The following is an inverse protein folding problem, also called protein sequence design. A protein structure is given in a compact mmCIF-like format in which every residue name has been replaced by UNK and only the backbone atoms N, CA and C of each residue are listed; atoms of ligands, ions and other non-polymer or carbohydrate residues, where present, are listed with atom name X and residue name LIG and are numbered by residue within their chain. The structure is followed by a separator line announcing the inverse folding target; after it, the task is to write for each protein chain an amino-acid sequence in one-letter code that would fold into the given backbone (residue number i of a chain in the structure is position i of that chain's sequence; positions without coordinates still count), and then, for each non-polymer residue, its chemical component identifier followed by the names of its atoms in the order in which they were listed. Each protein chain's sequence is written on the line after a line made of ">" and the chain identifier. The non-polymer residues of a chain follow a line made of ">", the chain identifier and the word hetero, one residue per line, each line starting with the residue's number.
data_IF_977445419809
#
_entry.id   IF_977445419809
#
_cell.length_a   1.000
_cell.length_b   1.000
_cell.length_c   1.000
_cell.angle_alpha   90.00
_cell.angle_beta   90.00
_cell.angle_gamma   90.00
#
_symmetry.space_group_name_H-M   'P 1'
#
loop_
_entity.id
_entity.type
_entity.pdbx_description
1 polymer ?
#
# COMPACT_ATOMS: atom_id res chain seq x y z
N UNK A 1 -11.18 11.46 -76.00
CA UNK A 1 -10.08 11.86 -77.07
C UNK A 1 -8.96 12.61 -76.42
N UNK A 2 -7.85 12.12 -76.72
CA UNK A 2 -6.42 12.97 -76.39
C UNK A 2 -5.92 12.63 -74.90
N UNK A 3 -5.13 12.46 -74.73
CA UNK A 3 -3.65 11.68 -75.45
C UNK A 3 -2.71 12.36 -74.05
N UNK A 4 -1.78 10.91 -74.00
CA UNK A 4 -0.54 11.04 -73.27
C UNK A 4 0.51 11.77 -74.70
N UNK A 5 1.54 12.41 -74.28
CA UNK A 5 2.82 11.64 -73.48
C UNK A 5 3.92 12.23 -72.36
N UNK A 6 5.37 11.53 -72.07
CA UNK A 6 6.18 11.22 -73.04
C UNK A 6 6.89 10.77 -71.51
N UNK A 7 7.90 9.28 -71.79
CA UNK A 7 9.07 8.65 -71.31
C UNK A 7 10.23 8.79 -71.68
N UNK A 8 11.04 9.12 -70.86
CA UNK A 8 12.72 8.14 -71.28
C UNK A 8 13.12 8.27 -70.30
N UNK A 9 14.16 7.48 -70.21
CA UNK A 9 15.03 6.20 -71.18
C UNK A 9 16.39 5.80 -70.69
N UNK A 10 16.15 4.72 -70.22
CA UNK A 10 17.17 3.57 -70.60
C UNK A 10 18.48 4.19 -69.68
N UNK A 11 19.13 2.85 -68.63
CA UNK A 11 19.94 2.10 -68.12
C UNK A 11 21.93 2.26 -68.92
N UNK A 12 22.69 2.18 -68.21
CA UNK A 12 23.18 1.01 -68.23
C UNK A 12 23.99 -0.14 -67.17
N UNK A 13 23.71 -1.12 -66.78
CA UNK A 13 24.89 -2.09 -66.15
C UNK A 13 26.12 -2.09 -65.05
N UNK A 14 25.77 -2.66 -63.89
CA UNK A 14 26.42 -4.00 -63.67
C UNK A 14 28.15 -3.27 -62.42
N UNK A 15 28.71 -4.40 -61.90
CA UNK A 15 28.63 -5.75 -61.59
C UNK A 15 28.63 -6.02 -59.71
N UNK A 16 28.14 -7.35 -59.61
CA UNK A 16 28.60 -7.50 -58.42
C UNK A 16 28.26 -7.94 -57.14
N UNK A 17 26.91 -8.70 -57.08
CA UNK A 17 26.42 -9.20 -56.02
C UNK A 17 26.65 -10.53 -55.57
N UNK A 18 27.67 -10.28 -54.36
CA UNK A 18 28.07 -11.47 -53.72
C UNK A 18 27.14 -12.10 -52.39
N UNK A 19 25.91 -12.57 -53.59
CA UNK A 19 24.87 -13.15 -52.51
C UNK A 19 25.26 -14.34 -51.59
N UNK A 20 25.67 -13.97 -50.54
CA UNK A 20 25.56 -15.01 -49.12
C UNK A 20 24.43 -15.65 -48.84
N UNK A 21 24.31 -16.87 -49.25
CA UNK A 21 22.38 -17.57 -49.08
C UNK A 21 22.39 -18.03 -47.72
N UNK A 22 22.06 -17.26 -46.88
CA UNK A 22 21.62 -17.72 -45.23
C UNK A 22 20.45 -18.19 -45.41
N UNK A 23 20.53 -19.62 -45.33
CA UNK A 23 19.05 -20.59 -45.37
C UNK A 23 18.30 -20.42 -43.83
N UNK A 24 17.28 -19.70 -44.25
CA UNK A 24 15.96 -19.22 -43.36
C UNK A 24 15.50 -21.24 -42.82
N UNK A 25 15.03 -21.05 -41.77
CA UNK A 25 14.11 -22.18 -41.46
C UNK A 25 12.79 -22.11 -42.03
N UNK A 26 12.38 -23.26 -42.29
CA UNK A 26 10.79 -23.03 -43.15
C UNK A 26 9.36 -21.85 -42.29
N UNK A 27 9.50 -21.25 -42.86
CA UNK A 27 8.24 -19.69 -42.11
C UNK A 27 7.33 -20.35 -41.61
N UNK A 28 6.70 -21.85 -41.78
CA UNK A 28 5.26 -22.37 -40.90
C UNK A 28 5.17 -22.12 -39.59
N UNK A 29 6.02 -22.15 -38.80
CA UNK A 29 6.19 -22.69 -37.35
C UNK A 29 5.67 -21.24 -36.49
N UNK A 30 6.09 -19.69 -37.35
CA UNK A 30 5.72 -18.51 -36.40
C UNK A 30 4.91 -17.64 -36.99
N UNK A 31 3.59 -18.49 -37.22
CA UNK A 31 2.16 -17.63 -37.50
C UNK A 31 1.79 -17.37 -35.87
N UNK A 32 2.88 -16.85 -35.20
CA UNK A 32 2.63 -16.47 -33.88
C UNK A 32 1.37 -15.08 -33.82
N UNK A 33 0.18 -15.55 -33.64
CA UNK A 33 -0.87 -14.98 -33.45
C UNK A 33 -0.44 -13.11 -33.28
N UNK A 34 -0.59 -12.12 -34.17
CA UNK A 34 -0.21 -10.75 -33.74
C UNK A 34 -1.39 -10.66 -32.64
N UNK A 35 -0.68 -10.31 -31.64
CA UNK A 35 -1.69 -10.49 -30.25
C UNK A 35 -2.21 -8.32 -30.06
N UNK A 36 -3.23 -8.24 -30.22
CA UNK A 36 -3.43 -7.04 -30.06
C UNK A 36 -3.38 -6.41 -29.08
N UNK A 37 -2.38 -6.30 -28.03
CA UNK A 37 -2.13 -6.23 -27.05
C UNK A 37 -1.08 -4.94 -27.16
N UNK A 38 -1.65 -3.50 -27.65
CA UNK A 38 -1.46 -1.89 -28.04
C UNK A 38 -0.80 -2.06 -26.49
N UNK A 39 0.06 -2.72 -25.99
CA UNK A 39 0.72 -1.84 -24.52
C UNK A 39 1.25 -0.47 -24.71
N UNK A 40 0.94 0.66 -23.82
CA UNK A 40 1.69 2.04 -23.89
C UNK A 40 2.85 2.00 -23.72
N UNK A 41 3.59 0.85 -22.87
CA UNK A 41 5.38 0.85 -22.82
C UNK A 41 6.06 1.06 -24.23
N UNK A 42 5.51 0.96 -25.38
CA UNK A 42 5.95 1.24 -26.56
C UNK A 42 6.45 2.21 -26.89
N UNK A 43 5.05 3.13 -26.66
CA UNK A 43 4.96 4.34 -27.48
C UNK A 43 6.37 5.23 -26.81
N UNK A 44 7.27 6.22 -27.87
CA UNK A 44 7.99 7.57 -27.98
C UNK A 44 7.80 8.09 -27.09
N UNK A 45 8.18 8.81 -26.36
CA UNK A 45 8.33 9.72 -25.77
C UNK A 45 8.29 11.03 -26.47
N UNK A 46 7.51 12.42 -26.75
CA UNK A 46 7.44 13.72 -27.42
C UNK A 46 8.56 14.17 -27.16
N UNK A 47 9.35 14.63 -28.51
CA UNK A 47 10.60 15.42 -28.41
C UNK A 47 10.94 16.54 -27.72
N UNK A 48 9.81 17.27 -27.38
CA UNK A 48 10.30 18.27 -26.02
C UNK A 48 10.47 17.38 -24.97
N UNK A 49 9.84 16.41 -24.72
CA UNK A 49 9.88 15.74 -23.07
C UNK A 49 10.84 14.96 -23.14
N UNK A 50 11.14 14.63 -24.55
CA UNK A 50 12.45 13.57 -24.34
C UNK A 50 13.99 14.14 -24.23
N UNK A 51 13.77 15.46 -25.06
CA UNK A 51 14.91 16.13 -24.70
C UNK A 51 15.44 16.74 -23.47
N UNK A 52 14.27 17.62 -23.12
CA UNK A 52 14.30 18.21 -21.15
C UNK A 52 14.15 16.92 -20.30
N UNK A 53 14.22 15.70 -20.68
CA UNK A 53 14.39 14.48 -20.18
C UNK A 53 12.90 14.61 -18.92
N UNK A 54 11.71 15.49 -19.24
CA UNK A 54 10.30 15.38 -18.76
C UNK A 54 9.68 14.04 -18.76
N UNK A 55 8.74 13.91 -17.87
CA UNK A 55 8.08 12.79 -17.81
C UNK A 55 6.67 13.18 -18.84
N UNK A 56 6.67 12.45 -19.78
CA UNK A 56 5.67 12.51 -20.95
C UNK A 56 4.35 10.91 -20.66
N UNK A 57 2.94 11.32 -21.03
CA UNK A 57 2.05 10.59 -21.13
C UNK A 57 1.53 9.73 -22.13
N UNK A 58 2.54 10.65 -23.09
CA UNK A 58 2.23 9.67 -24.56
C UNK A 58 1.04 9.98 -25.24
N UNK A 59 -0.08 11.25 -24.63
CA UNK A 59 -1.11 11.28 -25.53
C UNK A 59 -0.88 12.20 -26.97
N UNK A 60 -1.59 11.62 -27.62
CA UNK A 60 -1.25 12.09 -29.10
C UNK A 60 -2.88 13.04 -29.56
N UNK A 61 -3.03 14.66 -29.83
CA UNK A 61 -1.63 14.85 -30.35
C UNK A 61 -0.79 15.47 -29.19
N UNK A 62 -1.19 15.78 -28.70
CA UNK A 62 -0.48 16.33 -28.01
C UNK A 62 -0.23 15.66 -26.37
N UNK A 63 0.57 15.93 -25.91
CA UNK A 63 0.95 15.31 -24.78
C UNK A 63 0.88 16.10 -23.29
N UNK A 64 0.38 16.04 -21.85
CA UNK A 64 -0.57 16.59 -21.34
C UNK A 64 0.23 17.96 -20.50
N UNK A 65 1.72 17.11 -20.60
CA UNK A 65 3.03 18.18 -19.87
C UNK A 65 3.42 19.25 -21.24
N UNK A 66 3.21 19.18 -22.41
CA UNK A 66 3.09 19.88 -23.61
C UNK A 66 1.79 20.59 -23.56
N UNK A 67 0.58 20.30 -23.58
CA UNK A 67 -0.54 21.07 -23.08
C UNK A 67 -0.96 22.13 -22.18
N UNK A 68 -0.71 21.62 -20.95
CA UNK A 68 -0.58 22.77 -19.93
C UNK A 68 0.98 23.66 -20.02
N UNK A 69 2.15 24.00 -20.91
CA UNK A 69 2.88 24.68 -20.96
C UNK A 69 3.09 25.33 -22.41
N UNK A 70 2.05 24.94 -22.89
CA UNK A 70 1.54 25.53 -24.21
C UNK A 70 2.87 25.53 -25.32
N UNK A 71 3.32 24.38 -24.95
CA UNK A 71 4.35 23.51 -25.81
C UNK A 71 4.11 22.96 -27.30
N UNK A 72 4.80 23.19 -28.51
CA UNK A 72 4.41 22.01 -29.91
C UNK A 72 5.56 21.02 -29.20
N UNK A 73 4.14 19.98 -29.15
CA UNK A 73 4.19 18.46 -28.66
C UNK A 73 4.67 17.54 -30.29
N UNK A 74 5.59 17.67 -30.90
CA UNK A 74 5.87 16.68 -31.78
C UNK A 74 6.61 15.47 -31.54
N UNK A 75 6.51 14.69 -32.41
CA UNK A 75 6.72 12.83 -32.39
C UNK A 75 7.91 12.15 -33.28
N UNK A 76 9.06 12.80 -33.41
CA UNK A 76 9.82 12.53 -34.10
C UNK A 76 10.27 10.55 -33.91
N UNK A 77 9.92 10.24 -35.19
CA UNK A 77 10.05 8.58 -34.89
C UNK A 77 11.06 8.18 -35.03
N UNK A 78 11.60 7.73 -33.58
CA UNK A 78 13.40 6.91 -33.64
C UNK A 78 13.95 5.94 -35.23
N UNK A 79 14.73 5.99 -34.79
CA UNK A 79 15.18 4.67 -36.29
C UNK A 79 14.95 3.41 -35.39
N UNK A 80 15.16 2.95 -36.35
CA UNK A 80 14.19 1.60 -35.61
C UNK A 80 15.01 0.85 -34.48
N UNK A 81 13.79 -0.04 -33.58
CA UNK A 81 14.54 -0.43 -32.20
C UNK A 81 15.66 -1.67 -32.66
N UNK A 82 16.15 -1.91 -33.47
CA UNK A 82 16.95 -2.96 -33.63
C UNK A 82 18.07 -3.66 -33.12
N UNK A 83 18.50 -2.46 -32.30
CA UNK A 83 19.21 -2.88 -31.46
C UNK A 83 19.29 -3.49 -30.06
N UNK A 84 18.03 -3.74 -29.24
CA UNK A 84 17.74 -4.50 -28.03
C UNK A 84 17.99 -5.50 -28.17
N UNK A 85 18.41 -6.55 -29.11
CA UNK A 85 19.17 -8.07 -29.23
C UNK A 85 20.19 -8.15 -29.41
N UNK A 86 20.90 -6.88 -29.75
CA UNK A 86 22.17 -7.48 -30.78
C UNK A 86 23.12 -7.40 -29.83
N UNK A 87 24.55 -7.64 -30.05
CA UNK A 87 25.25 -7.69 -29.11
C UNK A 87 26.42 -6.58 -29.15
N UNK A 88 27.67 -6.31 -28.52
CA UNK A 88 28.36 -4.98 -28.92
C UNK A 88 29.09 -5.90 -29.83
N UNK A 89 29.86 -5.61 -30.67
CA UNK A 89 30.75 -5.78 -31.98
C UNK A 89 31.79 -6.69 -30.77
N UNK A 90 32.89 -7.50 -31.90
CA UNK A 90 33.81 -8.08 -30.75
C UNK A 90 35.07 -7.00 -30.19
N UNK A 91 35.33 -5.89 -31.28
CA UNK A 91 36.54 -4.75 -31.34
C UNK A 91 35.47 -3.74 -30.14
N UNK A 92 34.36 -3.16 -29.92
CA UNK A 92 34.25 -2.66 -28.72
C UNK A 92 33.77 -3.51 -27.73
N UNK A 93 33.40 -5.05 -27.65
CA UNK A 93 33.17 -5.59 -26.55
C UNK A 93 34.51 -5.98 -25.79
N UNK A 94 35.64 -5.99 -26.68
CA UNK A 94 37.39 -6.40 -26.67
C UNK A 94 37.82 -5.37 -25.37
N UNK A 95 37.55 -3.75 -26.59
CA UNK A 95 38.37 -2.93 -25.40
C UNK A 95 37.41 -2.35 -24.79
N UNK A 96 36.03 -2.63 -24.33
CA UNK A 96 35.17 -2.44 -23.52
C UNK A 96 34.33 -1.32 -24.12
N UNK A 97 34.75 -0.65 -25.18
CA UNK A 97 33.47 0.29 -25.94
C UNK A 97 32.61 0.83 -25.46
N UNK A 98 31.91 1.77 -26.21
CA UNK A 98 30.39 2.48 -25.95
C UNK A 98 29.64 1.97 -27.26
N UNK A 99 29.73 0.80 -27.83
CA UNK A 99 28.96 0.15 -29.20
C UNK A 99 27.53 0.47 -29.00
N UNK A 100 27.32 1.31 -30.47
CA UNK A 100 26.01 2.04 -30.90
C UNK A 100 25.28 0.70 -31.71
N UNK A 101 25.89 -0.52 -31.95
CA UNK A 101 25.48 -1.62 -32.52
C UNK A 101 24.62 -1.42 -34.09
N UNK A 102 25.12 -0.35 -34.45
CA UNK A 102 24.82 -0.31 -36.29
C UNK A 102 25.51 -1.28 -37.18
N UNK A 103 24.35 -1.65 -38.16
CA UNK A 103 24.85 -2.77 -39.05
C UNK A 103 24.83 -2.25 -40.27
N UNK A 104 25.73 -2.86 -40.73
CA UNK A 104 27.13 -3.88 -40.75
C UNK A 104 28.29 -3.58 -39.49
N UNK A 105 28.42 -2.07 -39.66
CA UNK A 105 30.01 -1.64 -39.08
C UNK A 105 28.62 -0.61 -38.04
N UNK A 106 29.79 -0.77 -36.84
CA UNK A 106 29.47 0.36 -35.85
C UNK A 106 30.22 1.42 -36.10
N UNK A 107 29.48 2.87 -35.66
CA UNK A 107 29.94 4.34 -35.31
C UNK A 107 31.55 4.47 -35.13
N UNK A 108 31.66 3.72 -34.16
CA UNK A 108 33.04 3.47 -33.46
C UNK A 108 34.23 2.92 -34.91
N UNK A 109 33.64 2.00 -35.29
CA UNK A 109 34.35 1.16 -35.85
C UNK A 109 34.41 1.69 -37.26
N UNK A 110 33.06 2.08 -37.55
CA UNK A 110 33.47 3.10 -39.46
C UNK A 110 34.74 4.34 -39.06
N UNK A 111 34.59 5.17 -37.70
CA UNK A 111 35.50 5.98 -37.53
C UNK A 111 37.17 5.51 -38.02
N UNK A 112 37.49 4.71 -37.23
CA UNK A 112 38.55 4.13 -37.06
C UNK A 112 39.50 3.36 -38.09
N UNK A 113 38.48 2.88 -39.07
CA UNK A 113 38.80 1.85 -40.37
C UNK A 113 40.04 0.49 -40.35
N UNK A 114 41.00 0.64 -39.05
CA UNK A 114 42.01 -0.40 -38.97
C UNK A 114 41.27 -1.83 -38.76
N UNK A 115 40.08 -2.00 -38.66
CA UNK A 115 39.27 -3.27 -38.06
C UNK A 115 37.97 -3.30 -38.18
N UNK A 116 37.65 -5.05 -38.69
CA UNK A 116 36.93 -5.66 -38.82
C UNK A 116 35.91 -5.41 -37.98
N UNK A 117 34.33 -4.90 -38.10
CA UNK A 117 33.37 -4.45 -37.21
C UNK A 117 32.52 -5.86 -37.25
N UNK A 118 32.95 -7.37 -36.35
CA UNK A 118 32.35 -8.62 -36.15
C UNK A 118 31.43 -8.47 -35.39
N UNK A 119 29.90 -9.18 -35.22
CA UNK A 119 29.26 -9.19 -34.38
C UNK A 119 28.88 -10.86 -34.13
N UNK A 120 30.29 -11.66 -33.40
CA UNK A 120 29.41 -12.98 -32.71
C UNK A 120 28.75 -13.33 -31.79
N UNK A 121 27.54 -14.36 -32.25
CA UNK A 121 26.94 -14.54 -31.25
C UNK A 121 27.53 -15.00 -29.62
N UNK A 122 26.62 -14.38 -28.64
CA UNK A 122 27.19 -14.74 -27.53
C UNK A 122 27.05 -16.02 -27.00
N UNK A 123 28.25 -17.28 -27.16
CA UNK A 123 27.74 -18.95 -26.77
C UNK A 123 27.75 -18.92 -25.26
N UNK A 124 26.22 -19.40 -24.94
CA UNK A 124 26.15 -19.41 -23.17
C UNK A 124 26.77 -20.71 -23.44
N UNK A 125 27.38 -20.86 -21.88
CA UNK A 125 27.41 -21.88 -21.59
C UNK A 125 26.33 -23.11 -21.32
N UNK A 126 26.02 -23.51 -22.34
CA UNK A 126 25.27 -24.88 -21.49
C UNK A 126 25.86 -25.73 -20.59
N UNK A 127 25.75 -26.02 -19.44
CA UNK A 127 26.04 -26.73 -18.53
C UNK A 127 25.45 -27.83 -19.04
N UNK A 128 25.63 -29.09 -19.17
CA UNK A 128 25.02 -30.39 -19.54
C UNK A 128 24.85 -31.47 -18.49
N UNK A 129 23.21 -31.47 -18.65
CA UNK A 129 22.59 -32.28 -17.43
C UNK A 129 22.52 -33.41 -18.09
N UNK A 130 23.36 -34.53 -17.28
CA UNK A 130 23.17 -35.90 -17.85
C UNK A 130 23.88 -36.83 -16.46
N UNK A 131 23.03 -37.49 -16.21
CA UNK A 131 23.62 -38.86 -15.21
C UNK A 131 23.79 -39.80 -15.83
N UNK A 132 25.39 -40.56 -15.14
CA UNK A 132 25.64 -41.83 -15.54
C UNK A 132 26.68 -41.98 -14.30
N UNK A 133 27.06 -43.35 -14.06
CA UNK A 133 28.12 -43.48 -13.23
C UNK A 133 29.14 -44.50 -13.82
N UNK A 134 30.60 -43.95 -13.61
CA UNK A 134 31.73 -45.09 -13.87
C UNK A 134 32.55 -44.68 -13.04
N UNK A 135 33.77 -45.89 -12.12
CA UNK A 135 34.50 -45.50 -11.46
C UNK A 135 35.76 -45.10 -12.02
N UNK A 136 36.78 -45.02 -11.71
CA UNK A 136 38.72 -44.84 -11.38
C UNK A 136 39.14 -43.52 -11.68
N UNK A 137 40.23 -43.05 -10.57
CA UNK A 137 41.94 -43.12 -10.45
C UNK A 137 42.72 -43.78 -10.94
N UNK A 138 44.15 -43.22 -11.59
CA UNK A 138 44.81 -41.99 -10.76
C UNK A 138 45.62 -41.48 -11.46
N UNK A 139 45.74 -40.10 -10.33
CA UNK A 139 47.16 -39.53 -10.56
C UNK A 139 47.60 -38.93 -11.77
N UNK A 140 48.08 -37.54 -11.31
CA UNK A 140 49.65 -37.02 -11.46
C UNK A 140 48.88 -35.30 -11.71
N UNK A 141 50.18 -34.48 -11.12
CA UNK A 141 51.25 -33.56 -10.86
C UNK A 141 52.40 -33.53 -10.55
N UNK A 142 52.92 -32.26 -10.97
CA UNK A 142 53.01 -30.80 -10.46
C UNK A 142 53.33 -29.58 -10.97
N UNK A 143 52.96 -28.45 -10.45
CA UNK A 143 53.85 -26.73 -10.60
C UNK A 143 53.40 -26.70 -11.92
N UNK A 144 53.02 -25.06 -11.48
CA UNK A 144 52.87 -24.22 -10.33
C UNK A 144 52.00 -22.98 -11.14
N UNK A 145 51.50 -21.47 -10.69
CA UNK A 145 52.41 -21.19 -9.27
C UNK A 145 50.90 -20.06 -8.92
N UNK A 146 50.69 -18.86 -7.77
CA UNK A 146 50.54 -17.88 -7.16
C UNK A 146 49.53 -17.62 -8.00
N UNK A 147 47.65 -17.45 -7.14
CA UNK A 147 48.05 -15.99 -6.22
C UNK A 147 46.65 -16.29 -5.27
N UNK A 148 46.54 -14.86 -4.12
CA UNK A 148 45.84 -15.08 -3.53
C UNK A 148 44.33 -15.44 -3.14
N UNK A 149 44.09 -16.33 -1.70
CA UNK A 149 42.36 -16.46 -1.13
C UNK A 149 41.89 -15.71 -1.49
N UNK A 150 40.69 -16.28 -1.56
CA UNK A 150 39.17 -15.97 -0.43
C UNK A 150 38.46 -17.48 -0.87
N UNK A 151 37.95 -17.86 0.60
CA UNK A 151 37.22 -18.82 1.11
C UNK A 151 35.77 -18.81 0.69
N UNK A 152 35.40 -20.48 -0.51
CA UNK A 152 33.95 -20.50 -0.59
C UNK A 152 34.32 -22.04 -0.12
N UNK A 153 33.43 -22.09 1.05
CA UNK A 153 32.98 -23.68 1.42
C UNK A 153 32.01 -24.19 1.35
N UNK A 154 32.08 -25.05 0.46
CA UNK A 154 31.02 -26.01 -0.25
C UNK A 154 30.08 -26.49 1.00
N UNK A 155 28.46 -26.82 0.77
CA UNK A 155 27.81 -27.29 1.59
C UNK A 155 26.64 -27.95 0.77
N UNK A 156 26.35 -29.69 1.19
CA UNK A 156 26.03 -30.52 0.54
C UNK A 156 24.16 -30.21 0.10
N UNK A 157 23.78 -30.80 -0.67
CA UNK A 157 22.24 -30.30 -1.28
C UNK A 157 21.20 -30.92 -0.29
N UNK A 158 20.02 -30.43 -0.79
CA UNK A 158 18.64 -30.55 -0.81
C UNK A 158 17.85 -29.95 0.93
N UNK A 159 17.23 -29.12 0.87
CA UNK A 159 15.55 -29.15 1.61
C UNK A 159 15.23 -27.65 0.89
N UNK A 160 13.30 -27.95 1.06
CA UNK A 160 12.21 -27.41 0.59
C UNK A 160 12.47 -25.93 1.61
N UNK A 161 12.91 -24.94 1.55
CA UNK A 161 12.28 -23.85 2.17
C UNK A 161 11.42 -23.14 2.04
N UNK A 162 9.64 -23.56 2.79
CA UNK A 162 8.43 -22.77 3.03
C UNK A 162 9.20 -21.47 4.01
N UNK A 163 8.76 -20.46 3.62
CA UNK A 163 8.58 -19.19 4.21
C UNK A 163 8.77 -19.12 5.99
N UNK A 164 9.11 -19.38 7.10
CA UNK A 164 8.75 -19.70 8.55
C UNK A 164 9.34 -18.47 9.22
N UNK A 165 8.68 -18.25 10.51
CA UNK A 165 8.69 -17.32 11.27
C UNK A 165 10.16 -16.48 12.22
N UNK A 166 10.59 -15.26 11.74
CA UNK A 166 11.20 -14.39 12.73
C UNK A 166 10.76 -14.62 14.23
N UNK A 167 10.80 -14.88 15.60
CA UNK A 167 10.54 -15.13 16.57
C UNK A 167 11.39 -14.48 17.41
N UNK A 168 11.49 -13.39 17.92
CA UNK A 168 12.09 -12.51 18.91
C UNK A 168 12.65 -13.83 20.15
N UNK A 169 14.32 -13.79 20.07
CA UNK A 169 14.83 -14.01 21.49
C UNK A 169 14.68 -12.71 23.08
N UNK A 170 14.24 -12.80 23.72
CA UNK A 170 14.83 -11.75 24.61
C UNK A 170 15.40 -12.19 26.07
N UNK A 171 16.29 -11.34 26.49
CA UNK A 171 16.92 -12.28 27.29
C UNK A 171 16.56 -12.07 28.72
N UNK A 172 16.34 -13.18 29.22
CA UNK A 172 15.68 -13.10 30.61
C UNK A 172 16.28 -12.01 32.00
N UNK A 173 15.67 -12.11 32.93
CA UNK A 173 15.81 -11.00 33.44
C UNK A 173 15.17 -11.11 35.11
N UNK A 174 15.13 -11.34 36.16
CA UNK A 174 14.37 -11.77 37.11
C UNK A 174 13.90 -10.52 38.28
N UNK A 175 12.75 -10.52 38.20
CA UNK A 175 12.34 -9.72 39.99
C UNK A 175 10.85 -9.80 39.54
N UNK A 176 10.43 -10.18 41.21
CA UNK A 176 8.88 -10.01 41.73
C UNK A 176 8.70 -8.73 41.93
N UNK A 177 7.82 -8.19 41.62
CA UNK A 177 6.95 -6.77 41.76
C UNK A 177 5.77 -7.50 41.31
N UNK A 178 5.18 -6.80 42.79
CA UNK A 178 3.81 -7.32 43.25
C UNK A 178 2.86 -6.15 42.86
N UNK A 179 2.07 -6.31 41.78
CA UNK A 179 1.13 -4.94 41.55
C UNK A 179 -0.58 -4.62 42.68
N UNK A 180 -0.83 -4.14 42.56
CA UNK A 180 -2.24 -3.78 43.77
C UNK A 180 -3.18 -4.41 43.31
N UNK A 181 -4.16 -4.95 44.25
CA UNK A 181 -5.12 -5.93 43.57
C UNK A 181 -6.39 -4.44 44.17
N UNK A 182 -7.59 -4.76 43.32
CA UNK A 182 -8.73 -4.19 44.00
C UNK A 182 -9.51 -2.81 42.96
N UNK A 183 -9.71 -2.95 41.66
CA UNK A 183 -10.79 -1.80 41.07
C UNK A 183 -11.54 -2.65 39.73
N UNK A 184 -11.84 -3.95 39.85
CA UNK A 184 -12.98 -4.10 39.22
C UNK A 184 -13.62 -5.37 39.75
N UNK A 185 -14.36 -5.08 40.95
CA UNK A 185 -15.34 -6.22 41.03
C UNK A 185 -16.65 -5.51 41.46
N UNK A 186 -18.10 -5.41 40.29
CA UNK A 186 -19.17 -4.88 40.12
C UNK A 186 -20.03 -6.24 40.54
N UNK A 187 -20.52 -6.13 41.58
CA UNK A 187 -21.57 -7.05 42.06
C UNK A 187 -22.90 -7.63 40.90
N UNK A 188 -22.97 -8.50 40.32
CA UNK A 188 -24.02 -9.33 39.76
C UNK A 188 -25.13 -9.84 40.52
N UNK A 189 -25.92 -9.19 41.47
CA UNK A 189 -26.65 -9.87 42.32
C UNK A 189 -27.77 -10.64 41.89
N UNK A 190 -28.06 -11.30 41.63
CA UNK A 190 -29.63 -12.11 41.23
C UNK A 190 -30.36 -11.90 42.66
N UNK A 191 -31.59 -11.93 42.38
CA UNK A 191 -32.85 -12.26 43.40
C UNK A 191 -33.96 -12.91 42.08
N UNK A 192 -34.55 -14.13 42.45
CA UNK A 192 -35.43 -14.84 41.99
C UNK A 192 -36.59 -14.33 43.39
N UNK A 193 -37.76 -15.12 42.98
CA UNK A 193 -39.08 -14.76 43.91
C UNK A 193 -39.27 -13.45 44.47
N UNK A 194 -40.32 -13.57 44.67
CA UNK A 194 -41.76 -14.34 44.97
C UNK A 194 -43.37 -13.28 44.74
N UNK A 195 -44.42 -14.23 43.91
CA UNK A 195 -46.21 -13.88 44.30
C UNK A 195 -46.38 -12.65 43.86
N UNK A 196 -47.34 -12.50 42.71
CA UNK A 196 -48.35 -11.44 42.31
C UNK A 196 -49.13 -10.77 43.38
N UNK A 197 -50.14 -9.88 42.62
CA UNK A 197 -50.78 -9.40 43.23
C UNK A 197 -51.44 -8.27 41.86
N UNK A 198 -52.47 -8.03 41.41
CA UNK A 198 -53.50 -7.65 40.71
C UNK A 198 -53.76 -6.45 41.36
N UNK A 199 -54.27 -5.32 40.71
CA UNK A 199 -55.13 -4.23 41.50
C UNK A 199 -54.52 -3.41 41.99
N UNK A 200 -54.26 -2.13 42.00
CA UNK A 200 -54.26 -0.47 42.36
C UNK A 200 -54.34 0.27 41.40
N UNK A 201 -55.05 0.80 40.80
CA UNK A 201 -55.81 1.88 39.99
C UNK A 201 -54.77 3.25 40.21
N UNK A 202 -54.48 3.82 38.79
CA UNK A 202 -54.92 5.10 38.62
C UNK A 202 -54.69 5.92 39.50
N UNK A 203 -53.97 6.77 39.69
CA UNK A 203 -53.47 8.55 40.00
C UNK A 203 -52.40 8.99 38.76
N UNK A 204 -52.44 10.22 38.93
CA UNK A 204 -51.13 11.27 38.08
C UNK A 204 -50.87 11.17 37.07
N UNK A 205 -51.46 11.33 36.12
CA UNK A 205 -51.80 12.09 34.74
C UNK A 205 -51.76 13.54 35.08
N UNK A 206 -51.39 14.64 34.70
CA UNK A 206 -51.55 15.55 34.42
C UNK A 206 -51.28 16.77 35.80
N UNK A 207 -50.13 17.30 35.67
CA UNK A 207 -49.93 19.16 35.50
C UNK A 207 -48.57 19.48 34.81
N UNK A 208 -49.04 20.00 33.58
CA UNK A 208 -48.89 21.79 33.48
C UNK A 208 -47.33 22.33 33.50
N UNK A 209 -46.70 22.87 31.99
CA UNK A 209 -46.26 23.31 31.64
C UNK A 209 -46.53 25.01 32.96
N UNK A 210 -45.23 25.23 32.35
CA UNK A 210 -45.30 26.90 32.28
C UNK A 210 -43.84 27.87 31.86
N UNK A 211 -44.11 27.96 30.79
CA UNK A 211 -42.98 29.41 29.61
C UNK A 211 -42.39 30.38 31.01
N UNK A 212 -41.32 30.93 30.76
CA UNK A 212 -40.66 31.30 29.83
C UNK A 212 -39.32 31.88 30.51
N UNK A 213 -38.66 33.07 30.37
CA UNK A 213 -37.15 33.15 30.07
C UNK A 213 -36.87 34.58 30.91
N UNK A 214 -35.26 34.49 30.65
CA UNK A 214 -35.24 36.12 30.64
C UNK A 214 -33.32 36.32 31.08
N UNK A 215 -32.58 37.17 30.22
CA UNK A 215 -31.31 37.68 30.29
C UNK A 215 -31.18 38.61 31.56
N UNK A 216 -30.11 38.94 32.53
CA UNK A 216 -29.44 39.74 33.08
C UNK A 216 -28.36 39.99 33.57
N UNK A 217 -27.71 40.85 33.87
CA UNK A 217 -26.14 40.92 34.69
C UNK A 217 -26.34 40.94 35.88
N UNK A 218 -25.18 40.24 36.57
CA UNK A 218 -23.99 40.72 37.52
C UNK A 218 -24.15 41.92 38.95
N UNK A 219 -23.42 41.77 39.79
CA UNK A 219 -22.58 40.67 40.05
C UNK A 219 -22.42 40.79 41.75
N UNK A 220 -21.37 39.74 42.06
CA UNK A 220 -20.92 39.94 43.48
C UNK A 220 -21.23 38.86 44.99
N UNK A 221 -19.71 38.53 45.48
CA UNK A 221 -20.11 37.76 46.60
C UNK A 221 -19.28 36.96 47.07
N UNK A 222 -17.86 36.36 47.23
CA UNK A 222 -17.18 35.51 48.15
C UNK A 222 -17.79 34.10 48.21
N UNK A 223 -16.77 33.36 47.53
CA UNK A 223 -16.11 32.65 49.08
C UNK A 223 -16.42 30.98 48.52
N UNK A 224 -15.57 29.95 47.88
CA UNK A 224 -15.33 29.19 48.29
C UNK A 224 -13.86 28.55 47.82
N UNK A 225 -13.08 28.10 48.58
CA UNK A 225 -11.41 27.78 48.47
C UNK A 225 -10.85 26.38 47.60
N UNK A 226 -11.08 26.38 46.03
CA UNK A 226 -10.21 25.22 45.66
C UNK A 226 -9.52 25.04 45.78
N UNK A 227 -8.96 23.65 45.94
CA UNK A 227 -7.92 22.84 45.99
C UNK A 227 -7.27 22.77 45.06
N UNK A 228 -6.66 23.65 44.48
CA UNK A 228 -5.65 23.79 43.50
C UNK A 228 -4.52 22.71 43.28
N UNK A 229 -4.34 21.27 42.47
CA UNK A 229 -2.88 20.51 42.45
C UNK A 229 -1.71 20.90 41.72
N UNK A 230 -1.55 22.04 42.52
CA UNK A 230 -0.13 22.77 41.57
C UNK A 230 0.66 21.44 40.83
N UNK A 231 1.11 21.48 40.32
CA UNK A 231 2.55 21.11 39.70
C UNK A 231 3.62 20.78 40.34
N UNK A 232 4.37 19.55 40.11
CA UNK A 232 5.82 19.08 40.98
C UNK A 232 6.95 20.20 40.20
N UNK A 233 7.78 21.42 40.52
CA UNK A 233 8.62 21.86 39.93
C UNK A 233 10.03 21.19 40.69
N UNK A 234 11.03 20.46 39.26
CA UNK A 234 12.21 20.00 40.45
C UNK A 234 12.96 21.53 40.21
N UNK A 235 13.83 21.44 41.36
CA UNK A 235 14.58 21.91 41.57
C UNK A 235 15.95 22.68 40.93
N UNK A 236 16.25 22.14 39.74
CA UNK A 236 17.00 22.79 38.73
C UNK A 236 16.05 22.52 37.30
N UNK A 237 16.37 23.97 36.78
CA UNK A 237 15.27 24.53 35.96
C UNK A 237 14.63 24.17 34.48
N UNK A 238 15.10 22.76 33.94
CA UNK A 238 14.78 22.38 33.21
C UNK A 238 13.54 22.23 32.90
N UNK A 239 12.21 22.31 32.33
CA UNK A 239 10.70 22.16 32.60
C UNK A 239 11.62 19.98 31.89
N UNK A 240 10.86 19.09 32.43
CA UNK A 240 11.05 18.11 31.72
C UNK A 240 9.81 17.95 30.83
N UNK A 241 10.35 18.19 29.37
CA UNK A 241 9.51 17.77 28.84
C UNK A 241 9.07 16.30 28.64
N UNK A 242 7.79 15.89 29.06
CA UNK A 242 7.04 15.14 28.50
C UNK A 242 6.38 14.85 27.28
N UNK A 243 7.55 13.88 26.62
CA UNK A 243 6.77 13.86 25.49
C UNK A 243 6.21 13.64 25.38
N UNK A 244 4.77 13.95 25.57
CA UNK A 244 3.13 13.87 25.58
C UNK A 244 3.32 12.61 24.19
N UNK A 245 3.27 11.17 23.80
CA UNK A 245 2.98 10.29 23.44
C UNK A 245 1.66 10.50 22.77
N UNK A 246 1.96 10.34 21.10
CA UNK A 246 0.54 10.28 20.86
C UNK A 246 -0.55 10.15 20.76
N UNK A 247 -1.51 10.17 21.76
CA UNK A 247 -2.86 9.61 21.92
C UNK A 247 -3.54 9.18 20.80
N UNK A 248 -3.56 7.86 20.60
CA UNK A 248 -4.77 8.04 19.11
C UNK A 248 -6.49 7.92 19.71
N UNK A 249 -7.07 8.70 18.92
CA UNK A 249 -8.18 9.17 18.89
C UNK A 249 -8.94 8.13 19.05
N UNK A 250 -10.57 7.99 20.16
CA UNK A 250 -10.87 7.15 21.20
C UNK A 250 -12.22 7.44 21.28
N UNK A 251 -13.44 7.03 20.88
CA UNK A 251 -14.80 6.72 20.79
C UNK A 251 -15.37 5.48 21.52
N UNK A 252 -16.50 5.50 22.47
CA UNK A 252 -16.92 4.12 23.11
C UNK A 252 -17.71 3.66 22.03
N UNK A 253 -18.14 4.50 21.31
CA UNK A 253 -19.16 4.12 20.06
C UNK A 253 -18.60 3.56 19.00
N UNK A 254 -17.41 3.80 18.66
CA UNK A 254 -17.18 3.45 17.43
C UNK A 254 -15.65 2.43 17.58
N UNK A 255 -15.57 1.39 16.79
CA UNK A 255 -14.61 0.49 16.84
C UNK A 255 -12.54 1.22 16.72
N UNK A 256 -12.38 0.80 17.66
CA UNK A 256 -11.31 1.37 18.05
C UNK A 256 -9.80 0.77 16.93
N UNK A 257 -9.29 1.18 16.63
CA UNK A 257 -8.26 0.97 15.47
C UNK A 257 -7.69 0.03 15.37
N UNK A 258 -6.96 -1.06 14.50
CA UNK A 258 -6.58 -2.44 14.48
C UNK A 258 -5.04 -2.20 15.43
N UNK A 259 -5.08 -3.22 15.84
CA UNK A 259 -3.70 -3.13 17.20
C UNK A 259 -2.67 -2.83 17.03
N UNK A 260 -2.51 -3.44 15.84
CA UNK A 260 -0.98 -2.52 14.57
C UNK A 260 -0.34 -1.62 14.56
N UNK A 261 -1.91 -0.78 14.35
CA UNK A 261 -1.56 0.82 14.36
C UNK A 261 -1.58 1.32 15.68
N UNK A 262 -2.33 1.02 17.03
CA UNK A 262 -2.13 1.33 17.91
C UNK A 262 -0.71 0.67 18.64
N UNK A 263 -0.34 -0.11 18.46
CA UNK A 263 0.79 -0.19 18.98
C UNK A 263 2.50 0.56 18.09
N UNK A 264 1.84 0.18 16.69
CA UNK A 264 2.91 1.06 15.85
C UNK A 264 3.14 2.63 16.74
N UNK A 265 1.85 2.98 16.59
CA UNK A 265 1.47 4.40 17.37
C UNK A 265 2.56 4.72 18.70
N UNK A 266 2.59 4.09 19.38
CA UNK A 266 3.44 4.33 20.84
C UNK A 266 5.15 4.65 20.33
N UNK A 267 5.16 3.93 19.02
CA UNK A 267 6.76 4.06 18.91
C UNK A 267 7.22 5.30 18.25
N UNK A 268 6.09 6.67 17.58
CA UNK A 268 6.23 7.44 17.04
C UNK A 268 6.61 8.65 17.71
N UNK A 269 7.71 9.36 17.55
CA UNK A 269 7.90 10.60 18.19
C UNK A 269 6.85 11.46 18.10
N UNK A 270 6.35 11.94 18.64
CA UNK A 270 5.58 13.62 18.56
C UNK A 270 6.35 14.65 18.00
N UNK A 271 7.38 15.01 18.23
CA UNK A 271 8.18 15.98 17.59
C UNK A 271 8.51 15.79 15.91
N UNK A 272 8.56 14.53 15.48
CA UNK A 272 8.63 14.33 14.56
C UNK A 272 7.50 14.31 13.32
N UNK A 273 6.02 14.47 13.80
CA UNK A 273 5.12 14.79 13.50
C UNK A 273 3.97 15.66 13.59
N UNK A 274 3.36 15.61 11.94
CA UNK A 274 3.03 17.48 12.13
C UNK A 274 1.72 17.65 13.12
N UNK A 275 1.40 18.66 13.79
CA UNK A 275 0.71 18.41 14.73
C UNK A 275 -0.89 18.22 14.42
N UNK A 276 -1.54 17.67 15.25
CA UNK A 276 -2.87 17.37 14.59
C UNK A 276 -4.03 18.48 14.21
N UNK A 277 -4.06 19.42 15.11
CA UNK A 277 -4.89 20.35 14.62
C UNK A 277 -4.33 21.02 13.47
N UNK A 278 -2.84 21.42 13.06
CA UNK A 278 -2.48 21.71 11.50
C UNK A 278 -2.84 20.48 10.40
N UNK A 279 -3.37 19.50 10.56
CA UNK A 279 -3.92 18.41 9.92
C UNK A 279 -5.10 18.55 9.72
N UNK A 280 -5.67 18.38 10.50
CA UNK A 280 -7.29 18.43 10.96
C UNK A 280 -7.64 19.89 10.17
N UNK A 281 -6.96 21.02 9.98
CA UNK A 281 -7.40 22.60 9.43
C UNK A 281 -7.41 21.94 7.93
N UNK A 282 -6.15 21.48 7.67
CA UNK A 282 -5.91 21.48 6.44
C UNK A 282 -6.94 20.03 5.24
N UNK A 283 -7.25 19.49 6.48
CA UNK A 283 -7.71 18.04 5.54
C UNK A 283 -9.02 18.97 5.73
N UNK A 284 -9.62 19.82 6.66
CA UNK A 284 -11.31 20.35 6.87
C UNK A 284 -11.36 21.38 5.18
N UNK A 285 -10.41 22.02 4.82
CA UNK A 285 -9.69 23.02 3.99
C UNK A 285 -9.78 22.01 2.97
N UNK A 286 -9.16 21.16 2.37
CA UNK A 286 -8.95 20.12 1.48
C UNK A 286 -10.82 19.61 1.25
N UNK A 287 -11.50 19.10 2.01
CA UNK A 287 -12.81 18.64 2.05
C UNK A 287 -13.86 19.49 1.82
N UNK A 288 -13.67 21.09 2.06
CA UNK A 288 -14.49 21.50 1.76
C UNK A 288 -14.66 22.20 0.35
N UNK A 289 -13.37 22.19 -0.14
CA UNK A 289 -13.10 22.54 -1.73
C UNK A 289 -12.93 21.43 -3.08
N UNK A 290 -13.77 20.09 -2.03
CA UNK A 290 -14.00 19.43 -2.86
C UNK A 290 -15.86 19.58 -3.90
N UNK A 291 -15.69 19.24 -5.07
CA UNK A 291 -16.95 18.82 -5.52
C UNK A 291 -17.73 18.49 -4.71
N UNK A 292 -18.99 18.77 -4.45
CA UNK A 292 -20.49 18.22 -3.64
C UNK A 292 -20.68 16.90 -3.60
N UNK A 293 -20.21 16.11 -4.96
CA UNK A 293 -20.53 14.66 -4.87
C UNK A 293 -19.43 14.30 -4.86
N UNK A 294 -18.02 14.32 -4.42
CA UNK A 294 -17.11 13.62 -3.78
C UNK A 294 -16.79 13.87 -2.60
N UNK A 295 -17.27 15.25 -2.01
CA UNK A 295 -17.62 15.76 -0.71
C UNK A 295 -17.93 14.72 0.47
N UNK A 296 -19.19 14.20 -0.05
CA UNK A 296 -20.14 13.09 0.95
C UNK A 296 -19.42 11.75 1.23
N UNK A 297 -18.35 11.41 0.24
CA UNK A 297 -18.15 10.07 0.11
C UNK A 297 -15.99 10.05 0.31
N UNK A 298 -15.81 11.52 0.36
CA UNK A 298 -14.10 11.38 0.49
C UNK A 298 -13.76 11.19 2.03
N UNK A 299 -14.54 11.49 3.10
CA UNK A 299 -14.02 11.18 4.62
C UNK A 299 -15.45 11.70 5.44
N UNK A 300 -16.04 10.77 5.95
CA UNK A 300 -17.03 10.61 7.55
C UNK A 300 -16.54 11.45 8.71
N UNK A 301 -17.33 12.17 8.90
CA UNK A 301 -17.77 12.73 10.22
C UNK A 301 -18.08 11.75 11.13
N UNK A 302 -17.92 11.89 13.01
CA UNK A 302 -18.59 10.71 13.42
C UNK A 302 -19.91 10.51 13.32
N UNK A 303 -20.94 11.38 13.35
CA UNK A 303 -22.15 11.81 13.41
C UNK A 303 -22.77 11.09 11.92
N UNK A 304 -22.39 11.54 10.19
CA UNK A 304 -22.37 11.04 9.28
C UNK A 304 -22.06 9.02 9.39
N UNK A 305 -20.35 8.89 9.49
CA UNK A 305 -20.47 7.63 9.82
C UNK A 305 -21.27 6.76 10.16
N UNK A 306 -21.56 7.18 11.96
CA UNK A 306 -22.35 6.25 12.91
C UNK A 306 -24.17 6.31 11.92
N UNK A 307 -24.53 7.49 11.51
CA UNK A 307 -25.74 7.22 10.60
C UNK A 307 -25.48 6.03 9.57
N UNK A 308 -24.68 6.25 8.34
CA UNK A 308 -24.11 5.20 7.77
C UNK A 308 -23.88 3.93 8.22
N UNK A 309 -23.81 3.90 8.99
CA UNK A 309 -23.47 2.39 9.96
C UNK A 309 -24.42 1.58 10.23
N UNK A 310 -25.50 2.75 10.99
CA UNK A 310 -26.63 2.49 11.33
C UNK A 310 -27.73 1.68 10.45
N UNK A 311 -27.70 2.75 9.05
CA UNK A 311 -28.93 2.21 8.05
C UNK A 311 -28.41 1.10 7.46
N UNK A 312 -26.83 1.07 7.15
CA UNK A 312 -26.37 -0.34 6.54
C UNK A 312 -26.55 -1.66 7.68
N UNK A 313 -26.37 -1.54 8.60
CA UNK A 313 -26.85 -2.66 9.70
C UNK A 313 -28.05 -3.34 9.74
N UNK A 314 -29.04 -2.11 9.77
CA UNK A 314 -30.15 -2.06 9.69
C UNK A 314 -30.79 -2.60 8.15
N UNK A 315 -30.04 -2.65 7.08
CA UNK A 315 -30.41 -3.53 5.87
C UNK A 315 -31.14 -2.24 5.38
N UNK A 316 -31.26 -0.98 5.83
CA UNK A 316 -32.36 0.47 5.57
C UNK A 316 -31.60 1.34 4.72
N UNK A 317 -31.13 1.68 3.43
CA UNK A 317 -30.42 3.02 3.30
C UNK A 317 -31.41 3.90 2.76
N UNK A 318 -32.25 3.83 3.07
CA UNK A 318 -33.31 5.18 3.16
C UNK A 318 -33.69 6.54 3.41
N UNK A 319 -32.84 6.15 5.22
CA UNK A 319 -32.20 7.40 5.41
C UNK A 319 -31.22 8.22 4.69
N UNK A 320 -29.95 7.84 3.94
CA UNK A 320 -28.88 8.23 3.41
C UNK A 320 -29.55 9.22 2.45
N UNK A 321 -28.46 10.04 1.65
CA UNK A 321 -28.54 10.75 0.39
C UNK A 321 -28.49 9.87 -0.74
N UNK A 322 -28.98 10.11 -1.71
CA UNK A 322 -29.21 9.41 -2.91
C UNK A 322 -27.41 9.10 -3.29
N UNK A 323 -26.58 9.73 -3.34
CA UNK A 323 -25.24 9.57 -3.78
C UNK A 323 -24.76 8.41 -2.42
N UNK A 324 -25.01 8.86 -0.88
CA UNK A 324 -23.94 7.75 -0.25
C UNK A 324 -25.02 6.35 -0.39
N UNK A 325 -26.22 5.75 -0.96
CA UNK A 325 -26.99 5.06 -1.23
C UNK A 325 -26.72 4.44 -2.86
N UNK A 326 -25.96 5.29 -3.63
CA UNK A 326 -25.22 4.56 -4.78
C UNK A 326 -23.86 3.73 -4.69
N UNK A 327 -23.25 5.03 -3.96
CA UNK A 327 -21.78 3.94 -3.21
C UNK A 327 -21.60 3.51 -2.15
N UNK A 328 -22.50 3.25 -1.21
CA UNK A 328 -22.78 1.89 -0.39
C UNK A 328 -22.56 0.98 -1.40
N UNK A 329 -23.92 1.07 -2.72
CA UNK A 329 -24.16 -0.08 -3.57
C UNK A 329 -23.23 -0.59 -4.15
N UNK A 330 -21.86 0.32 -4.47
CA UNK A 330 -21.13 0.16 -5.68
C UNK A 330 -19.71 -0.14 -4.74
N UNK A 331 -19.68 -0.14 -3.88
CA UNK A 331 -18.73 -0.44 -2.88
C UNK A 331 -18.97 -1.65 -1.87
N UNK A 332 -19.92 -2.34 -2.18
CA UNK A 332 -20.31 -3.06 -1.16
C UNK A 332 -20.03 -3.17 0.04
N UNK A 333 -20.67 -2.18 1.07
CA UNK A 333 -20.13 -1.50 2.27
C UNK A 333 -21.00 -2.31 2.93
N UNK A 334 -20.36 -3.11 4.11
CA UNK A 334 -20.97 -3.70 5.40
C UNK A 334 -20.31 -3.18 6.38
N UNK A 335 -21.62 -3.53 7.51
CA UNK A 335 -21.13 -3.30 8.90
C UNK A 335 -19.69 -4.42 9.45
N UNK A 336 -19.35 -3.97 10.10
CA UNK A 336 -18.28 -4.56 10.89
C UNK A 336 -18.17 -5.04 12.19
N UNK A 337 -19.01 -4.84 12.67
CA UNK A 337 -19.09 -4.63 13.97
C UNK A 337 -20.57 -4.53 14.36
N UNK A 338 -20.54 -5.73 15.79
CA UNK A 338 -22.38 -5.26 16.19
C UNK A 338 -22.28 -4.46 17.42
N UNK A 339 -21.41 -4.40 18.28
CA UNK A 339 -20.78 -3.60 19.54
C UNK A 339 -20.35 -1.79 19.05
N UNK A 340 -20.11 -1.75 17.73
CA UNK A 340 -19.47 -0.36 17.38
C UNK A 340 -19.67 -0.27 16.15
N UNK A 341 -19.98 1.11 15.71
CA UNK A 341 -20.16 1.60 14.51
C UNK A 341 -18.44 1.29 13.55
N UNK A 342 -18.73 0.09 12.61
CA UNK A 342 -17.39 0.00 11.94
C UNK A 342 -18.03 -0.43 10.19
N UNK A 343 -17.48 0.19 9.35
CA UNK A 343 -18.03 0.13 7.69
C UNK A 343 -16.54 -0.57 7.51
N UNK A 344 -17.25 -1.79 6.87
CA UNK A 344 -15.63 -2.12 5.78
C UNK A 344 -16.37 -2.85 4.41
N UNK A 345 -15.17 -2.31 3.66
CA UNK A 345 -15.40 -2.67 2.30
C UNK A 345 -14.81 -3.84 1.99
N UNK A 346 -15.50 -5.35 0.95
CA UNK A 346 -14.59 -6.18 0.77
C UNK A 346 -13.14 -5.59 -0.18
N UNK A 347 -11.83 -6.48 0.06
CA UNK A 347 -11.30 -6.61 -1.19
C UNK A 347 -11.66 -6.59 -2.61
N UNK A 348 -10.53 -6.32 -3.48
CA UNK A 348 -11.03 -6.42 -4.69
C UNK A 348 -11.33 -8.35 -5.46
N UNK A 349 -9.86 -8.64 -4.88
CA UNK A 349 -9.67 -9.83 -4.70
C UNK A 349 -10.43 -10.88 -4.57
N UNK A 350 -11.63 -10.62 -3.45
CA UNK A 350 -12.73 -11.18 -2.57
C UNK A 350 -13.79 -11.27 -3.50
N UNK A 351 -14.30 -10.20 -4.67
CA UNK A 351 -15.33 -9.87 -5.23
C UNK A 351 -16.28 -10.89 -6.18
N UNK A 352 -14.97 -11.87 -6.78
CA UNK A 352 -15.20 -13.10 -7.12
C UNK A 352 -15.48 -14.42 -6.37
N UNK A 353 -15.79 -13.86 -5.13
CA UNK A 353 -16.15 -15.07 -4.11
C UNK A 353 -17.43 -15.21 -3.94
N UNK A 354 -17.96 -16.69 -3.53
CA UNK A 354 -19.61 -16.49 -3.26
C UNK A 354 -20.27 -15.65 -1.51
N UNK A 355 -21.12 -15.71 -2.11
CA UNK A 355 -21.69 -14.20 -0.75
C UNK A 355 -21.80 -15.36 0.38
N UNK A 356 -22.00 -16.28 0.33
CA UNK A 356 -21.79 -17.46 1.71
C UNK A 356 -20.49 -17.33 1.99
N UNK A 357 -19.55 -17.76 1.47
CA UNK A 357 -18.09 -17.48 1.96
C UNK A 357 -17.59 -15.97 2.27
N UNK A 358 -18.22 -15.14 1.89
CA UNK A 358 -17.83 -13.73 1.96
C UNK A 358 -18.64 -13.26 3.35
N UNK A 359 -19.95 -13.65 3.43
CA UNK A 359 -20.29 -13.38 4.72
C UNK A 359 -19.87 -14.31 5.55
N UNK A 360 -19.62 -15.63 5.16
CA UNK A 360 -18.58 -15.96 6.88
C UNK A 360 -17.58 -15.36 7.31
N UNK A 361 -17.12 -14.86 6.31
CA UNK A 361 -15.55 -13.67 6.55
C UNK A 361 -15.88 -12.85 7.36
N UNK A 362 -17.13 -12.37 6.85
CA UNK A 362 -17.80 -11.08 7.51
C UNK A 362 -17.72 -11.56 9.40
N UNK A 363 -18.78 -12.62 9.31
CA UNK A 363 -19.01 -12.89 10.95
C UNK A 363 -17.77 -13.34 11.81
N UNK A 364 -16.38 -13.91 11.12
CA UNK A 364 -15.41 -14.06 11.71
C UNK A 364 -14.89 -12.72 11.80
N UNK A 365 -14.87 -11.86 11.05
CA UNK A 365 -14.43 -10.34 10.83
C UNK A 365 -15.02 -10.24 12.03
N UNK A 366 -16.17 -9.97 12.58
CA UNK A 366 -17.38 -9.16 13.30
C UNK A 366 -16.59 -9.60 14.68
N UNK A 367 -16.68 -11.34 14.72
CA UNK A 367 -16.26 -11.59 16.17
C UNK A 367 -14.64 -10.95 17.04
N UNK A 368 -13.61 -11.08 15.67
CA UNK A 368 -12.37 -10.46 16.42
C UNK A 368 -12.38 -8.65 16.63
N UNK A 369 -13.20 -8.14 15.73
CA UNK A 369 -13.31 -7.01 16.36
C UNK A 369 -13.79 -6.30 17.92
N UNK A 370 -15.21 -7.15 17.99
CA UNK A 370 -16.43 -7.07 18.99
C UNK A 370 -15.42 -7.77 19.94
N UNK A 371 -14.49 -8.78 20.20
CA UNK A 371 -13.81 -9.12 21.45
C UNK A 371 -14.78 -10.82 21.88
N UNK A 372 -15.38 -10.41 21.09
CA UNK A 372 -16.03 -12.09 20.76
C UNK A 372 -15.01 -13.17 20.58
N UNK A 373 -14.82 -13.99 21.16
CA UNK A 373 -13.85 -15.15 21.29
C UNK A 373 -15.07 -15.88 21.02
N UNK A 374 -15.09 -15.97 19.77
CA UNK A 374 -16.14 -17.24 19.30
C UNK A 374 -15.78 -18.71 19.88
N UNK A 375 -16.54 -18.95 20.72
CA UNK A 375 -16.24 -20.69 21.01
C UNK A 375 -16.37 -21.17 20.03
N UNK A 376 -14.91 -21.44 19.51
CA UNK A 376 -14.33 -22.45 18.78
C UNK A 376 -13.90 -23.53 19.69
N UNK A 377 -15.22 -24.48 20.09
CA UNK A 377 -15.52 -25.64 20.60
C UNK A 377 -14.40 -26.51 20.45
N UNK A 378 -13.32 -26.51 21.57
CA UNK A 378 -12.29 -27.22 21.60
C UNK A 378 -12.72 -28.62 21.45
N UNK A 379 -12.64 -29.23 20.29
CA UNK A 379 -13.22 -30.23 19.62
C UNK A 379 -12.65 -31.52 20.77
N UNK A 380 -12.92 -31.43 22.23
CA UNK A 380 -12.96 -32.70 23.21
C UNK A 380 -13.38 -34.14 22.76
N UNK A 381 -13.04 -34.12 21.39
CA UNK A 381 -13.32 -35.47 21.03
C UNK A 381 -11.44 -36.03 21.33
N UNK A 382 -11.66 -36.65 22.54
CA UNK A 382 -10.35 -37.10 22.64
C UNK A 382 -10.36 -38.47 22.50
N UNK A 383 -9.44 -38.73 21.42
CA UNK A 383 -9.62 -40.43 20.58
C UNK A 383 -7.90 -39.81 19.72
N UNK A 384 -6.75 -40.59 20.83
CA UNK A 384 -5.70 -40.72 20.95
C UNK A 384 -4.84 -41.03 19.09
N UNK A 385 -4.35 -39.88 18.59
CA UNK A 385 -3.37 -40.83 18.01
C UNK A 385 -1.98 -40.00 17.30
N UNK A 386 -1.43 -40.02 17.33
CA UNK A 386 0.44 -39.00 17.45
C UNK A 386 0.37 -38.74 15.80
N UNK A 387 0.33 -37.80 15.43
CA UNK A 387 1.17 -36.67 14.82
C UNK A 387 1.52 -35.13 15.02
N UNK A 388 2.84 -34.79 15.50
CA UNK A 388 3.48 -34.12 15.66
C UNK A 388 3.59 -32.98 14.24
N UNK A 389 2.93 -31.82 14.58
CA UNK A 389 2.55 -31.03 13.40
C UNK A 389 1.72 -29.46 13.91
N UNK A 390 1.51 -28.89 14.83
CA UNK A 390 0.83 -28.55 15.36
C UNK A 390 0.95 -26.89 14.57
N UNK A 391 0.12 -26.96 13.51
CA UNK A 391 -0.18 -25.25 12.70
C UNK A 391 -1.11 -24.62 13.24
N UNK A 392 -1.19 -23.51 13.60
CA UNK A 392 -2.19 -22.41 14.12
C UNK A 392 -3.10 -22.28 13.19
N UNK A 393 -4.31 -22.17 13.92
CA UNK A 393 -5.88 -22.26 12.79
C UNK A 393 -5.44 -21.34 11.75
N UNK A 394 -5.07 -21.74 10.25
CA UNK A 394 -4.97 -20.96 9.70
C UNK A 394 -6.16 -20.06 8.75
N UNK A 395 -7.00 -19.71 9.50
CA UNK A 395 -7.95 -18.51 8.82
C UNK A 395 -8.20 -16.99 8.94
N UNK A 396 -7.67 -17.13 10.46
CA UNK A 396 -7.98 -15.92 11.38
C UNK A 396 -7.69 -15.05 10.36
N UNK A 397 -6.51 -15.30 9.54
CA UNK A 397 -5.70 -13.85 8.45
C UNK A 397 -6.35 -13.70 7.60
N UNK A 398 -7.32 -15.22 7.02
CA UNK A 398 -8.56 -14.77 6.08
C UNK A 398 -9.00 -13.83 5.84
N UNK A 399 -10.15 -14.18 7.37
CA UNK A 399 -11.05 -12.62 7.77
C UNK A 399 -10.42 -11.66 7.82
N UNK A 400 -9.59 -10.73 8.29
CA UNK A 400 -8.67 -9.68 8.50
C UNK A 400 -8.27 -9.32 6.90
N UNK A 401 -7.93 -10.27 6.15
CA UNK A 401 -7.53 -9.81 4.84
C UNK A 401 -7.97 -9.65 3.81
N UNK A 402 -9.58 -10.12 3.99
CA UNK A 402 -11.08 -9.87 2.99
C UNK A 402 -11.39 -8.56 2.74
N UNK A 403 -11.24 -8.16 4.38
CA UNK A 403 -12.06 -6.43 4.26
C UNK A 403 -11.14 -5.18 4.32
N UNK A 404 -11.39 -4.09 4.33
CA UNK A 404 -10.61 -3.21 4.76
C UNK A 404 -11.59 -2.20 5.20
N UNK A 405 -10.95 -1.83 6.85
CA UNK A 405 -11.90 -0.70 7.52
C UNK A 405 -12.20 0.53 6.80
N UNK A 406 -13.25 1.07 6.65
CA UNK A 406 -12.92 2.56 6.63
C UNK A 406 -13.19 3.14 8.08
N UNK A 407 -12.28 4.24 8.24
CA UNK A 407 -11.61 5.24 8.97
C UNK A 407 -12.80 6.06 9.27
N UNK A 408 -13.15 6.65 10.81
CA UNK A 408 -13.68 7.96 10.76
C UNK A 408 -12.93 9.05 10.37
N UNK A 409 -13.36 10.34 9.74
CA UNK A 409 -12.23 11.63 9.66
C UNK A 409 -11.05 11.87 10.58
N UNK A 410 -11.54 11.41 12.01
CA UNK A 410 -10.81 12.12 12.86
C UNK A 410 -9.69 10.87 13.42
N UNK A 411 -9.81 9.64 12.69
CA UNK A 411 -8.68 8.74 12.69
C UNK A 411 -8.33 8.57 11.78
N UNK A 412 -7.91 9.13 10.77
CA UNK A 412 -7.21 9.30 9.67
C UNK A 412 -6.01 9.89 10.00
N UNK A 413 -5.46 10.94 10.77
CA UNK A 413 -4.36 11.51 11.43
C UNK A 413 -3.71 10.64 11.82
N UNK A 414 -4.29 9.49 12.89
CA UNK A 414 -3.66 8.53 13.27
C UNK A 414 -3.17 7.41 12.31
N UNK A 415 -3.93 6.80 11.51
CA UNK A 415 -3.36 6.33 10.95
C UNK A 415 -2.13 6.47 9.90
N UNK A 416 -2.21 8.04 9.73
CA UNK A 416 -1.27 8.55 8.57
C UNK A 416 -0.09 8.55 9.51
N UNK A 417 0.15 8.67 10.92
CA UNK A 417 0.93 8.97 12.01
C UNK A 417 1.75 8.10 11.83
N UNK A 418 1.10 6.77 12.40
CA UNK A 418 1.17 5.09 11.90
C UNK A 418 1.95 4.73 10.78
N UNK A 419 1.77 4.99 9.19
CA UNK A 419 2.10 4.71 8.79
C UNK A 419 3.16 5.79 7.85
N UNK A 420 3.58 7.08 8.52
CA UNK A 420 4.35 7.87 7.95
C UNK A 420 6.07 8.08 9.21
N UNK A 421 5.32 6.98 10.10
CA UNK A 421 6.27 6.85 11.50
C UNK A 421 7.84 7.09 11.14
N UNK A 422 8.22 6.44 9.76
CA UNK A 422 9.34 6.61 9.04
C UNK A 422 10.01 7.40 8.27
N UNK A 423 9.06 8.50 7.94
CA UNK A 423 9.45 9.30 7.31
C UNK A 423 9.55 8.97 5.89
N UNK A 424 8.39 8.19 5.36
CA UNK A 424 9.22 7.14 3.65
C UNK A 424 8.11 8.73 2.74
N UNK A 425 8.38 8.68 1.50
CA UNK A 425 7.44 9.13 0.81
C UNK A 425 6.08 8.47 0.90
N UNK A 426 5.03 10.15 0.26
CA UNK A 426 3.75 9.79 0.30
C UNK A 426 3.71 8.60 -0.32
N UNK A 427 3.91 7.95 -1.51
CA UNK A 427 3.99 6.46 -2.47
C UNK A 427 3.75 5.43 -1.01
N UNK A 428 4.65 5.69 -0.31
CA UNK A 428 5.14 4.19 0.67
C UNK A 428 4.19 4.52 2.08
N UNK A 429 4.31 5.22 2.11
CA UNK A 429 2.74 5.51 3.47
C UNK A 429 1.22 4.99 2.97
N UNK A 430 1.25 5.51 1.33
CA UNK A 430 -0.41 4.61 1.00
C UNK A 430 -0.33 3.71 0.96
N UNK A 431 0.79 3.10 0.33
CA UNK A 431 1.07 1.67 0.30
C UNK A 431 1.10 1.00 1.50
N UNK A 432 1.31 1.41 2.57
CA UNK A 432 1.56 1.02 4.08
C UNK A 432 0.23 0.75 4.88
N UNK A 433 -0.98 1.77 4.44
CA UNK A 433 -1.81 2.04 4.99
C UNK A 433 -2.78 1.16 4.83
N UNK A 434 -2.62 0.72 2.97
CA UNK A 434 -3.30 -0.64 2.35
C UNK A 434 -3.06 -1.87 2.58
N UNK A 435 -1.68 -2.02 3.28
CA UNK A 435 -1.27 -3.10 3.95
C UNK A 435 -2.00 -3.31 4.77
N UNK A 436 -2.19 -2.38 6.06
CA UNK A 436 -3.12 -2.50 7.51
C UNK A 436 -4.65 -2.76 7.68
N UNK A 437 -4.83 -2.69 6.02
CA UNK A 437 -6.44 -2.74 6.05
C UNK A 437 -7.39 -1.42 5.63
N UNK A 438 -6.97 -0.54 5.95
CA UNK A 438 -7.56 0.69 5.96
C UNK A 438 -7.72 1.38 4.41
N UNK A 439 -8.92 1.61 4.60
CA UNK A 439 -10.08 2.24 3.40
C UNK A 439 -10.08 3.93 2.99
N UNK A 440 -10.45 4.49 2.29
CA UNK A 440 -10.77 6.07 2.03
C UNK A 440 -9.58 6.85 2.47
N UNK A 441 -8.54 6.80 2.69
CA UNK A 441 -7.38 7.56 2.66
C UNK A 441 -6.41 7.58 0.84
N UNK A 442 -7.22 9.15 0.88
CA UNK A 442 -6.41 9.28 -0.42
C UNK A 442 -4.98 9.96 -0.44
N UNK A 443 -4.65 9.62 -1.91
CA UNK A 443 -3.31 10.43 -2.31
C UNK A 443 -3.41 11.79 -1.64
N UNK A 444 -4.00 12.88 -2.01
CA UNK A 444 -3.89 14.28 -1.22
C UNK A 444 -4.03 14.39 -0.43
N UNK A 445 -4.55 14.00 1.08
CA UNK A 445 -4.88 13.88 2.43
C UNK A 445 -3.63 13.10 3.03
N UNK A 446 -2.77 12.10 2.39
CA UNK A 446 -1.28 11.74 2.72
C UNK A 446 -0.30 12.65 2.09
N UNK A 447 -0.55 13.33 0.96
CA UNK A 447 0.42 14.51 0.56
C UNK A 447 0.86 16.07 1.43
N UNK A 448 -0.88 16.29 2.01
CA UNK A 448 -1.33 17.70 3.51
C UNK A 448 -0.16 16.92 4.24
N UNK A 449 -0.48 15.70 4.80
CA UNK A 449 0.28 15.60 5.95
C UNK A 449 1.79 15.09 6.04
N UNK A 450 2.72 14.82 4.73
CA UNK A 450 3.29 14.75 4.23
C UNK A 450 4.33 16.11 4.56
N UNK A 451 3.38 17.57 3.67
CA UNK A 451 3.70 18.69 3.77
C UNK A 451 3.89 19.44 4.71
N UNK A 452 2.83 18.68 5.65
CA UNK A 452 2.82 19.74 7.05
C UNK A 452 4.06 18.43 7.99
N UNK A 453 4.62 17.54 7.71
CA UNK A 453 5.62 16.90 8.80
C UNK A 453 6.51 17.80 8.39
N UNK A 454 7.72 17.80 9.90
CA UNK A 454 8.78 18.59 10.43
C UNK A 454 9.73 18.43 9.48
N UNK A 455 10.24 16.96 9.08
CA UNK A 455 10.64 16.49 9.62
C UNK A 455 11.04 16.26 7.78
N UNK A 456 10.10 16.52 7.06
CA UNK A 456 10.10 15.91 5.26
C UNK A 456 9.77 17.36 4.86
N UNK A 457 9.18 18.59 5.43
CA UNK A 457 9.26 19.76 4.99
C UNK A 457 10.66 20.34 4.74
N UNK A 458 11.35 20.30 5.76
CA UNK A 458 12.71 20.60 6.10
C UNK A 458 13.67 20.00 5.25
N UNK A 459 13.55 18.52 4.56
CA UNK A 459 14.61 17.91 3.90
C UNK A 459 14.17 18.37 1.98
N UNK A 460 12.69 18.86 1.82
CA UNK A 460 12.27 19.19 0.82
C UNK A 460 12.97 20.60 0.33
N UNK A 461 13.12 21.49 1.03
CA UNK A 461 13.61 22.51 1.16
C UNK A 461 14.79 22.57 0.43
N UNK A 462 15.32 22.79 -0.81
CA UNK A 462 16.89 23.40 -1.63
C UNK A 462 17.46 24.46 -0.45
N UNK A 463 18.59 23.61 0.07
CA UNK A 463 19.30 24.93 0.79
C UNK A 463 19.18 25.97 0.24
N UNK A 464 19.07 27.11 0.48
CA UNK A 464 19.16 28.46 0.07
C UNK A 464 20.86 29.03 0.12
N UNK A 465 21.70 28.54 -1.17
CA UNK A 465 22.85 28.92 -1.15
C UNK A 465 22.73 30.14 -2.51
#
# INVERSE_FOLDING_TARGET
>A
MTESPVGTASLPDAPDDSQLTIRIPNPKVFMARQSQWKGRRGKPRCDHCRLNNLKCDRVLPTCNHCSWANRECKYTPLPTPAHRGIPRCDRCRFHNLKCDRNLPVCNHCQQDKESECNYTPKKRHKVPTDHGPIIKDPQITPYAAKTASFLISDMPPEEKYTTGAWIAEHPESPTKGRLPNGMYDMDTSGSEDDSGDEEKMARRAARAKFDAPWMGDMPGGSGSRSRSSGPLTSRHGMPLLTTRRLEPWYHPAFAPLPRAILMGMRTVNPVDMPSRQAFDEALYQFLSNLPPELKEVAAFTPDVYAEVAQAIAKGDTSPLSERLQRWTSYHHVHPGSRKYHLLLLPREAFFAVSKEKEEKLRIEYIAEVDGDVLASKPSSSATSAHTSGSHPPANTHESSNAFLRIPVSTQIYDVLAYAHKNHHSAAVTLSEIRKVGIANVTWPMVEIFYRLCPTCSSRGRPAAS
#
